data_IF_576544522217
#
_entry.id   IF_576544522217
#
_cell.length_a   1.000
_cell.length_b   1.000
_cell.length_c   1.000
_cell.angle_alpha   90.00
_cell.angle_beta   90.00
_cell.angle_gamma   90.00
#
_symmetry.space_group_name_H-M   'P 1'
#
loop_
_entity.id
_entity.type
_entity.pdbx_description
1 polymer ?
#
# COMPACT_ATOMS: atom_id res chain seq x y z
N UNK A 1 -0.11 -2.26 11.75
CA UNK A 1 0.07 -2.14 10.17
C UNK A 1 -1.31 -2.78 9.89
N UNK A 2 -1.48 -2.11 8.91
CA UNK A 2 -2.85 -2.77 8.01
C UNK A 2 -2.62 -2.63 6.61
N UNK A 3 -3.15 -3.14 5.85
CA UNK A 3 -3.22 -3.37 4.34
C UNK A 3 -3.09 -1.91 3.66
N UNK A 4 -3.92 -1.15 4.20
CA UNK A 4 -4.30 0.06 3.93
C UNK A 4 -2.84 1.30 4.04
N UNK A 5 -2.20 0.95 4.64
CA UNK A 5 -1.28 1.31 5.36
C UNK A 5 -0.12 1.02 4.29
N UNK A 6 0.01 0.19 3.56
CA UNK A 6 1.21 -0.15 2.61
C UNK A 6 0.18 0.26 1.17
N UNK A 7 -0.56 0.54 1.17
CA UNK A 7 -1.48 1.05 -0.79
C UNK A 7 -0.78 2.79 -0.40
N UNK A 8 -1.11 3.30 1.35
CA UNK A 8 -0.59 4.24 1.10
C UNK A 8 0.79 4.95 1.16
N UNK A 9 1.83 3.82 1.39
CA UNK A 9 2.92 3.95 1.67
C UNK A 9 3.24 3.87 -0.19
N UNK A 10 2.98 2.68 -0.77
CA UNK A 10 3.47 2.52 -2.27
C UNK A 10 2.89 3.79 -3.16
N UNK A 11 1.75 4.39 -2.49
CA UNK A 11 1.33 5.31 -3.33
C UNK A 11 2.25 7.05 -3.56
N UNK A 12 2.62 6.74 -2.30
CA UNK A 12 3.45 8.22 -2.08
C UNK A 12 5.04 7.89 -2.22
N UNK A 13 5.28 6.73 -2.30
CA UNK A 13 6.79 6.23 -2.90
C UNK A 13 6.03 6.28 -4.66
N UNK A 14 5.73 6.35 -5.46
CA UNK A 14 5.31 6.50 -6.53
C UNK A 14 5.39 7.91 -6.64
N UNK A 15 4.69 8.87 -6.02
CA UNK A 15 4.64 10.06 -6.57
C UNK A 15 5.66 10.94 -6.41
N UNK A 16 6.39 10.70 -4.85
CA UNK A 16 7.27 11.28 -3.63
C UNK A 16 6.66 12.39 -3.49
N UNK A 17 5.38 12.40 -3.01
CA UNK A 17 5.09 14.25 -3.43
C UNK A 17 3.23 13.31 -2.18
N UNK A 18 3.47 13.94 -0.65
CA UNK A 18 2.62 13.99 -0.47
C UNK A 18 1.08 14.59 -0.30
N UNK A 19 0.90 15.73 -1.21
CA UNK A 19 -0.15 16.50 -1.80
C UNK A 19 -0.87 15.50 -2.75
N UNK A 20 -0.02 15.24 -3.49
CA UNK A 20 -0.52 14.36 -4.92
C UNK A 20 -1.04 12.89 -4.79
N UNK A 21 -0.29 12.04 -3.36
CA UNK A 21 -0.62 11.01 -3.35
C UNK A 21 -2.02 11.17 -2.52
N UNK A 22 -1.94 12.10 -1.58
CA UNK A 22 -3.63 12.55 -0.53
C UNK A 22 -4.54 12.92 -1.98
N UNK A 23 -4.64 13.08 -2.86
CA UNK A 23 -5.50 13.57 -4.01
C UNK A 23 -5.74 12.54 -4.49
N UNK A 24 -5.01 11.50 -5.04
CA UNK A 24 -4.82 9.81 -5.47
C UNK A 24 -5.57 9.30 -4.65
N UNK A 25 -5.59 9.54 -3.50
CA UNK A 25 -6.03 7.89 -2.54
C UNK A 25 -7.51 8.98 -2.00
N UNK A 26 -7.48 10.39 -1.92
CA UNK A 26 -9.25 10.29 -1.73
C UNK A 26 -9.29 10.73 -0.19
N UNK A 27 -7.96 11.41 0.33
CA UNK A 27 -7.72 11.53 1.60
C UNK A 27 -7.07 12.71 2.29
N UNK A 28 -7.06 13.44 3.33
CA UNK A 28 -6.54 14.62 3.83
C UNK A 28 -5.20 13.98 3.57
N UNK A 29 -4.40 15.56 3.42
CA UNK A 29 -3.03 14.99 3.94
C UNK A 29 -2.72 15.13 4.85
N UNK A 30 -2.88 15.51 6.25
CA UNK A 30 -2.73 15.47 7.25
C UNK A 30 -2.90 14.27 8.38
N UNK A 31 -4.04 13.81 7.57
CA UNK A 31 -4.04 11.88 7.56
C UNK A 31 -3.18 11.11 7.43
N UNK A 32 -2.88 11.46 6.09
CA UNK A 32 -2.08 10.38 5.01
C UNK A 32 -0.35 10.72 5.95
N UNK A 33 -0.26 12.00 6.00
CA UNK A 33 1.23 12.03 7.02
C UNK A 33 1.30 11.53 8.33
N UNK A 34 0.16 11.81 9.06
CA UNK A 34 0.35 11.23 10.39
C UNK A 34 0.07 9.21 10.01
N UNK A 35 -0.78 8.79 9.50
CA UNK A 35 0.01 6.99 9.55
C UNK A 35 0.86 6.84 8.55
N UNK A 36 1.72 7.65 7.89
CA UNK A 36 2.75 7.43 7.48
C UNK A 36 3.92 7.28 8.72
N UNK A 37 3.55 7.99 9.54
CA UNK A 37 4.34 8.43 10.63
C UNK A 37 4.47 7.48 11.88
N UNK A 38 3.02 6.83 12.08
CA UNK A 38 2.56 6.15 12.57
C UNK A 38 3.25 4.59 12.52
N UNK A 39 3.40 4.10 10.82
CA UNK A 39 3.70 3.54 10.02
C UNK A 39 5.08 3.29 10.17
N UNK A 40 5.99 4.25 10.32
CA UNK A 40 7.12 4.48 10.76
C UNK A 40 7.72 4.25 12.20
N UNK A 41 6.87 4.83 12.88
CA UNK A 41 7.02 4.37 14.50
C UNK A 41 6.90 3.15 14.59
N UNK A 42 5.80 2.48 14.08
CA UNK A 42 5.66 1.37 14.09
C UNK A 42 7.12 -0.04 13.85
N UNK A 43 7.67 0.33 12.80
CA UNK A 43 8.65 -0.01 12.07
C UNK A 43 9.98 0.01 12.64
N UNK A 44 10.21 1.39 13.35
CA UNK A 44 11.20 1.58 14.47
C UNK A 44 12.35 2.22 13.40
N UNK A 45 11.86 2.77 12.08
CA UNK A 45 12.86 3.67 10.80
C UNK A 45 11.67 4.38 9.95
N UNK A 46 12.69 5.68 9.28
CA UNK A 46 11.90 6.45 8.54
C UNK A 46 11.90 5.52 7.47
N UNK A 47 10.65 5.68 6.29
CA UNK A 47 10.71 5.40 4.92
C UNK A 47 10.76 6.44 4.18
N UNK A 48 10.92 7.70 4.71
CA UNK A 48 10.73 8.57 3.83
C UNK A 48 12.12 9.46 4.15
N UNK A 49 12.85 10.48 3.13
CA UNK A 49 13.64 11.57 4.17
C UNK A 49 13.65 12.67 3.36
N UNK A 50 13.15 14.14 3.92
CA UNK A 50 13.13 15.00 3.09
C UNK A 50 14.34 15.79 3.38
N UNK A 51 15.09 15.62 2.74
CA UNK A 51 16.78 16.58 2.14
C UNK A 51 16.51 17.90 1.01
N UNK A 52 16.83 18.19 1.54
CA UNK A 52 17.16 19.63 -0.17
C UNK A 52 15.73 20.01 -0.54
N UNK A 53 14.29 19.71 0.62
CA UNK A 53 13.04 19.81 0.00
C UNK A 53 13.02 18.51 -1.20
N UNK A 54 13.27 17.76 -1.09
CA UNK A 54 13.13 16.82 -1.98
C UNK A 54 12.40 15.43 -1.15
N UNK A 55 11.56 14.93 -1.34
CA UNK A 55 11.23 13.48 -0.99
C UNK A 55 12.02 12.33 -1.73
N UNK A 56 12.22 11.66 -0.45
CA UNK A 56 12.96 10.33 -0.96
C UNK A 56 12.98 9.32 -0.15
N UNK A 57 12.80 8.00 -0.58
CA UNK A 57 12.93 6.60 0.15
C UNK A 57 14.11 6.31 0.48
N UNK A 58 14.64 6.64 1.61
CA UNK A 58 15.26 5.52 2.86
C UNK A 58 15.76 3.97 1.93
N UNK A 59 16.85 3.70 2.64
CA UNK A 59 17.07 2.69 2.80
C UNK A 59 16.43 1.44 2.90
N UNK A 60 15.40 2.21 4.15
CA UNK A 60 14.87 1.15 4.34
C UNK A 60 13.20 1.20 3.95
N UNK A 61 13.02 2.25 3.44
CA UNK A 61 12.00 2.59 2.48
C UNK A 61 12.15 1.78 1.16
N UNK A 62 13.44 2.22 0.33
CA UNK A 62 13.20 0.67 -0.82
C UNK A 62 13.28 -0.42 -0.60
N UNK A 63 13.32 -1.17 0.51
CA UNK A 63 13.03 -2.35 0.61
C UNK A 63 11.66 -2.77 0.99
N UNK A 64 11.17 -1.76 1.93
CA UNK A 64 9.78 -1.69 2.18
C UNK A 64 8.90 -1.46 1.01
N UNK A 65 9.48 -0.83 0.49
CA UNK A 65 8.50 -0.66 -1.36
C UNK A 65 8.21 -1.46 -1.92
N UNK A 66 9.26 -2.57 -2.33
CA UNK A 66 9.39 -3.84 -2.54
C UNK A 66 8.64 -5.16 -2.31
N UNK A 67 8.52 -5.09 -0.62
CA UNK A 67 7.60 -6.26 0.09
C UNK A 67 6.39 -6.03 0.19
N UNK A 68 6.39 -4.49 0.31
CA UNK A 68 4.78 -4.09 0.41
C UNK A 68 3.77 -3.87 -0.84
N UNK A 69 4.56 -3.98 -2.23
CA UNK A 69 4.12 -4.44 -3.38
C UNK A 69 4.08 -6.14 -3.54
N UNK A 70 4.38 -6.81 -3.16
CA UNK A 70 4.39 -8.40 -2.75
C UNK A 70 3.54 -8.80 -2.16
N UNK A 71 3.25 -7.82 -0.81
CA UNK A 71 2.05 -8.36 -0.01
C UNK A 71 0.85 -7.75 -0.62
N UNK A 72 0.73 -6.56 -1.12
CA UNK A 72 -0.59 -6.32 -2.01
C UNK A 72 -0.65 -7.33 -2.94
N UNK A 73 0.23 -7.68 -4.28
CA UNK A 73 -0.29 -8.48 -5.15
C UNK A 73 -0.36 -9.54 -4.18
N UNK A 74 -0.08 -10.28 -3.81
CA UNK A 74 -0.46 -11.42 -2.64
C UNK A 74 -1.47 -11.56 -2.20
N UNK A 75 -1.75 -10.43 -1.94
CA UNK A 75 -3.63 -10.26 -1.15
C UNK A 75 -4.69 -10.21 -2.66
N UNK A 76 -4.28 -8.83 -3.51
CA UNK A 76 -5.42 -9.48 -4.50
C UNK A 76 -5.44 -10.74 -4.98
N UNK A 77 -4.15 -11.65 -5.17
CA UNK A 77 -4.06 -12.88 -5.50
C UNK A 77 -5.27 -14.30 -4.88
N UNK A 78 -4.95 -13.66 -3.52
CA UNK A 78 -5.40 -14.73 -2.72
C UNK A 78 -7.22 -14.37 -3.12
N UNK A 79 -7.76 -13.70 -2.94
CA UNK A 79 -9.01 -13.02 -3.33
C UNK A 79 -9.55 -13.73 -4.60
N UNK A 80 -9.00 -13.54 -5.81
CA UNK A 80 -9.05 -14.43 -6.93
C UNK A 80 -9.00 -15.60 -7.13
N UNK A 81 -8.05 -16.11 -6.48
CA UNK A 81 -7.94 -17.90 -6.22
C UNK A 81 -9.56 -18.15 -5.88
N UNK A 82 -10.03 -17.28 -4.35
CA UNK A 82 -11.23 -17.96 -3.49
C UNK A 82 -12.24 -17.40 -4.79
N UNK A 83 -12.43 -16.24 -5.22
CA UNK A 83 -13.50 -15.88 -6.08
C UNK A 83 -13.57 -16.81 -7.74
N UNK A 84 -12.74 -17.48 -8.14
CA UNK A 84 -12.44 -18.34 -9.32
C UNK A 84 -12.92 -19.70 -8.74
N UNK A 85 -12.81 -20.00 -7.76
CA UNK A 85 -13.29 -21.10 -7.08
C UNK A 85 -14.72 -21.06 -6.73
N UNK A 86 -15.71 -20.32 -6.52
CA UNK A 86 -16.63 -19.61 -5.91
C UNK A 86 -17.19 -19.66 -7.13
N UNK A 87 -16.97 -19.14 -8.17
CA UNK A 87 -17.56 -18.98 -9.44
C UNK A 87 -17.51 -20.02 -10.09
N UNK A 88 -16.74 -21.09 -10.41
CA UNK A 88 -16.87 -22.19 -10.65
C UNK A 88 -17.54 -23.00 -10.25
N UNK A 89 -18.04 -22.79 -8.93
CA UNK A 89 -18.96 -23.58 -7.91
C UNK A 89 -20.44 -22.92 -8.21
N UNK A 90 -20.58 -21.65 -8.52
CA UNK A 90 -21.53 -21.64 -9.24
C UNK A 90 -22.31 -21.75 -10.50
N UNK A 91 -21.38 -21.88 -11.10
CA UNK A 91 -21.28 -22.07 -12.29
C UNK A 91 -21.98 -23.74 -12.63
N UNK A 92 -21.40 -24.74 -11.86
CA UNK A 92 -21.85 -26.19 -11.84
C UNK A 92 -23.37 -26.20 -11.09
N UNK A 93 -23.97 -25.44 -9.89
CA UNK A 93 -24.94 -25.55 -9.46
C UNK A 93 -25.97 -24.90 -10.19
N UNK A 94 -25.75 -24.12 -11.22
CA UNK A 94 -26.31 -23.23 -12.29
C UNK A 94 -27.00 -24.32 -14.18
N UNK A 95 -26.10 -25.20 -14.10
CA UNK A 95 -26.04 -26.47 -14.75
C UNK A 95 -26.71 -27.63 -14.41
N UNK A 96 -26.53 -27.93 -13.08
CA UNK A 96 -27.92 -28.66 -12.39
C UNK A 96 -29.16 -28.38 -12.02
#
# INVERSE_FOLDING_TARGET
MELRHLRYFICIAEELNFKRASEKLFIAQPSLSQQIKDLENELGCLLFSRKNRSLTLTEEGKQFFLDAKHILDLSKQAIHNVKTISDAKKNKLNIG
#
